data_IF_908427437473
#
_entry.id   IF_908427437473
#
_cell.length_a   1.000
_cell.length_b   1.000
_cell.length_c   1.000
_cell.angle_alpha   90.00
_cell.angle_beta   90.00
_cell.angle_gamma   90.00
#
_symmetry.space_group_name_H-M   'P 1'
#
loop_
_entity.id
_entity.type
_entity.pdbx_description
1 polymer ?
#
# COMPACT_ATOMS: atom_id res chain seq x y z
N UNK A 1 7.91 -15.64 11.77
CA UNK A 1 7.00 -15.89 10.63
C UNK A 1 7.71 -15.37 9.18
N UNK A 2 7.85 -14.21 8.88
CA UNK A 2 9.00 -14.14 7.87
C UNK A 2 10.52 -13.55 8.34
N UNK A 3 11.43 -14.28 7.63
CA UNK A 3 12.68 -14.00 7.95
C UNK A 3 13.31 -13.64 6.66
N UNK A 4 14.27 -12.72 6.57
CA UNK A 4 15.14 -12.62 5.29
C UNK A 4 16.23 -12.87 5.81
N UNK A 5 17.67 -13.41 5.52
CA UNK A 5 18.99 -13.82 5.97
C UNK A 5 20.07 -13.02 4.39
N UNK A 6 20.42 -12.35 4.97
CA UNK A 6 21.76 -11.74 4.31
C UNK A 6 21.35 -11.53 2.59
N UNK A 7 19.78 -11.28 2.58
CA UNK A 7 19.93 -10.97 0.94
C UNK A 7 20.00 -9.95 0.71
N UNK A 8 20.57 -10.36 -0.84
CA UNK A 8 20.94 -8.93 -1.91
C UNK A 8 19.90 -9.48 -3.08
N UNK A 9 19.81 -8.45 -3.50
CA UNK A 9 18.95 -8.39 -5.08
C UNK A 9 19.40 -7.69 -5.97
N UNK A 10 20.05 -8.28 -7.80
CA UNK A 10 20.01 -7.19 -8.60
C UNK A 10 19.11 -6.98 -9.48
N UNK A 11 18.43 -6.29 -9.95
CA UNK A 11 17.66 -6.88 -11.27
C UNK A 11 18.39 -6.65 -12.74
N UNK A 12 18.34 -7.75 -13.80
CA UNK A 12 19.47 -8.14 -14.36
C UNK A 12 19.44 -6.62 -15.81
N UNK A 13 18.57 -5.47 -15.72
CA UNK A 13 18.53 -4.40 -16.20
C UNK A 13 19.29 -3.22 -15.83
N UNK A 14 20.06 -3.57 -14.02
CA UNK A 14 20.60 -2.88 -13.44
C UNK A 14 21.98 -2.94 -13.29
N UNK A 15 22.80 -1.90 -13.10
CA UNK A 15 24.65 -1.85 -12.78
C UNK A 15 24.42 -2.08 -11.10
N UNK A 16 23.61 -1.54 -10.27
CA UNK A 16 23.95 -1.80 -8.62
C UNK A 16 22.68 -2.52 -8.23
N UNK A 17 22.79 -3.03 -7.02
CA UNK A 17 21.78 -3.96 -6.38
C UNK A 17 20.76 -3.21 -5.89
N UNK A 18 19.84 -3.33 -5.73
CA UNK A 18 17.89 -2.42 -5.26
C UNK A 18 18.65 -2.89 -3.80
N UNK A 19 18.87 -3.66 -3.29
CA UNK A 19 18.72 -4.10 -1.80
C UNK A 19 20.39 -5.03 -2.00
N UNK A 20 20.49 -5.14 -0.52
CA UNK A 20 21.98 -5.48 -0.13
C UNK A 20 21.89 -6.02 1.09
N UNK A 21 22.48 -7.02 1.36
CA UNK A 21 22.05 -7.70 2.66
C UNK A 21 21.47 -7.57 4.06
N UNK A 22 20.33 -7.41 3.65
CA UNK A 22 19.36 -7.22 3.91
C UNK A 22 18.94 -8.65 5.19
N UNK A 23 18.81 -7.73 6.54
CA UNK A 23 18.31 -8.96 7.42
C UNK A 23 17.30 -8.52 8.44
N UNK A 24 16.47 -9.57 8.07
CA UNK A 24 14.89 -8.66 8.76
C UNK A 24 13.77 -10.35 9.02
N UNK A 25 13.52 -9.83 10.49
CA UNK A 25 12.43 -11.22 11.05
C UNK A 25 11.19 -10.29 11.43
N UNK A 26 10.13 -11.08 11.22
CA UNK A 26 9.12 -10.43 11.42
C UNK A 26 7.62 -11.32 12.49
N UNK A 27 6.92 -11.15 13.45
CA UNK A 27 6.49 -12.08 14.37
C UNK A 27 5.17 -11.95 13.49
N UNK A 28 4.16 -13.42 13.78
CA UNK A 28 2.74 -13.19 14.05
C UNK A 28 1.95 -11.98 13.87
N UNK A 29 1.14 -11.51 13.24
CA UNK A 29 0.36 -10.72 14.12
C UNK A 29 1.31 -8.94 13.90
N UNK A 30 2.29 -9.40 13.40
CA UNK A 30 3.18 -8.12 13.72
C UNK A 30 2.67 -7.04 12.42
N UNK A 31 2.55 -5.56 12.71
CA UNK A 31 2.60 -4.40 11.81
C UNK A 31 3.83 -3.74 11.49
N UNK A 32 4.72 -3.84 10.50
CA UNK A 32 5.97 -3.65 9.97
C UNK A 32 5.47 -2.64 9.15
N UNK A 33 6.57 -1.07 9.10
CA UNK A 33 6.62 0.00 8.07
C UNK A 33 7.92 -0.20 7.77
N UNK A 34 8.15 -0.42 6.49
CA UNK A 34 9.42 0.19 5.49
C UNK A 34 8.96 1.15 4.74
N UNK A 35 9.75 2.28 5.64
CA UNK A 35 10.42 4.02 5.02
C UNK A 35 11.69 4.20 4.46
N UNK A 36 11.87 5.36 4.13
CA UNK A 36 12.82 5.45 3.04
C UNK A 36 12.64 6.52 1.86
N UNK A 37 13.78 7.23 1.22
CA UNK A 37 13.65 7.32 -0.09
C UNK A 37 12.66 6.81 -1.15
N UNK A 38 12.20 7.48 -2.17
CA UNK A 38 11.98 6.60 -3.22
C UNK A 38 13.38 5.90 -3.60
N UNK A 39 13.05 4.92 -4.48
CA UNK A 39 14.06 3.83 -4.93
C UNK A 39 14.99 3.77 -3.96
N UNK A 40 14.87 3.53 -2.84
CA UNK A 40 15.46 2.92 -1.63
C UNK A 40 15.52 1.20 -1.30
N UNK A 41 14.93 0.77 -2.27
CA UNK A 41 14.70 -0.59 -2.60
C UNK A 41 13.47 -1.41 -1.33
N UNK A 42 12.35 -0.66 -0.91
CA UNK A 42 10.98 -1.23 -0.31
C UNK A 42 10.82 -2.20 -1.50
N UNK A 43 10.32 -1.34 -2.61
CA UNK A 43 9.38 -2.31 -3.24
C UNK A 43 10.06 -4.10 -3.43
N UNK A 44 11.36 -3.54 -4.01
CA UNK A 44 12.18 -4.68 -4.02
C UNK A 44 12.01 -5.87 -2.57
N UNK A 45 11.99 -5.52 -1.24
CA UNK A 45 11.56 -6.31 -0.30
C UNK A 45 10.47 -6.57 -0.42
N UNK A 46 9.33 -5.89 -0.36
CA UNK A 46 8.04 -6.55 -1.21
C UNK A 46 8.00 -7.93 -2.20
N UNK A 47 8.45 -7.45 -2.92
CA UNK A 47 8.89 -8.40 -4.03
C UNK A 47 9.29 -9.50 -3.77
N UNK A 48 10.34 -9.64 -2.89
CA UNK A 48 11.20 -11.01 -2.20
C UNK A 48 9.82 -11.20 -0.86
N UNK A 49 9.18 -10.84 -0.19
CA UNK A 49 8.27 -11.13 0.53
C UNK A 49 7.03 -12.13 -0.30
N UNK A 50 6.00 -11.40 -1.36
CA UNK A 50 5.13 -12.19 -1.98
C UNK A 50 5.83 -13.14 -3.04
N UNK A 51 7.26 -13.59 -3.14
CA UNK A 51 7.64 -14.05 -4.29
C UNK A 51 7.44 -13.48 -5.73
N UNK A 52 7.97 -12.61 -5.86
CA UNK A 52 7.40 -12.39 -7.42
C UNK A 52 9.17 -11.99 -7.33
N UNK A 53 9.71 -11.96 -6.50
CA UNK A 53 11.47 -12.45 -6.56
C UNK A 53 11.50 -13.41 -5.86
N UNK A 54 12.21 -14.99 -6.64
CA UNK A 54 12.58 -14.48 -7.85
C UNK A 54 11.65 -15.27 -9.02
N UNK A 55 10.28 -15.74 -9.19
CA UNK A 55 9.85 -16.25 -9.51
C UNK A 55 9.41 -15.40 -11.05
N UNK A 56 9.09 -14.36 -10.82
CA UNK A 56 9.18 -13.09 -12.48
C UNK A 56 9.84 -11.98 -12.68
N UNK A 57 10.46 -11.81 -11.37
CA UNK A 57 11.23 -10.84 -11.62
C UNK A 57 12.88 -11.47 -12.02
N UNK A 58 13.48 -10.91 -12.99
CA UNK A 58 14.90 -11.62 -13.08
C UNK A 58 15.74 -10.96 -12.63
N UNK A 59 16.73 -11.58 -11.99
CA UNK A 59 17.82 -11.00 -11.60
C UNK A 59 18.89 -11.55 -10.78
N UNK A 60 19.95 -11.52 -9.80
CA UNK A 60 21.00 -11.71 -9.35
C UNK A 60 20.31 -12.03 -7.75
N UNK A 61 19.75 -13.02 -7.37
CA UNK A 61 19.67 -13.50 -6.15
C UNK A 61 20.63 -14.02 -4.93
N UNK A 62 21.10 -13.50 -3.88
CA UNK A 62 21.98 -13.89 -2.68
C UNK A 62 20.73 -13.93 -1.29
N UNK A 63 21.37 -14.81 -0.50
CA UNK A 63 20.98 -14.81 0.63
C UNK A 63 19.34 -15.97 0.24
N UNK A 64 18.55 -15.56 1.65
CA UNK A 64 17.03 -16.66 1.26
C UNK A 64 16.07 -15.89 2.60
N UNK A 65 14.91 -16.24 1.90
CA UNK A 65 14.03 -15.37 2.29
C UNK A 65 13.15 -16.30 2.58
N UNK A 66 11.71 -16.62 3.90
CA UNK A 66 11.48 -17.58 4.37
C UNK A 66 9.99 -16.83 4.88
N UNK A 67 9.15 -17.99 4.55
CA UNK A 67 7.83 -17.79 5.30
C UNK A 67 7.39 -19.00 5.50
N UNK A 68 7.17 -18.93 7.17
CA UNK A 68 6.70 -20.20 7.78
C UNK A 68 7.75 -21.05 8.10
N UNK A 69 9.27 -21.25 7.88
CA UNK A 69 10.41 -21.74 8.47
C UNK A 69 10.85 -22.34 6.67
N UNK A 70 9.77 -22.12 5.37
CA UNK A 70 9.93 -22.50 4.37
C UNK A 70 10.55 -21.53 3.37
N UNK A 71 11.56 -21.64 2.64
CA UNK A 71 12.33 -20.84 1.27
C UNK A 71 11.11 -20.48 0.55
N UNK A 72 10.62 -19.09 0.19
CA UNK A 72 9.65 -18.50 -0.14
C UNK A 72 10.01 -19.00 -2.57
N UNK A 73 11.39 -19.45 -2.12
CA UNK A 73 12.19 -20.02 -3.76
C UNK A 73 11.78 -21.62 -4.07
N UNK A 74 11.32 -22.07 -2.77
CA UNK A 74 10.69 -23.39 -2.98
C UNK A 74 9.23 -23.70 -2.91
N UNK A 75 8.38 -22.51 -2.57
CA UNK A 75 7.22 -22.56 -2.42
C UNK A 75 6.44 -22.02 -3.80
N UNK A 76 5.67 -22.83 -4.51
CA UNK A 76 5.04 -22.49 -5.86
C UNK A 76 3.71 -21.39 -5.45
N UNK A 77 4.22 -20.55 -6.50
CA UNK A 77 3.40 -18.67 -6.46
C UNK A 77 1.59 -19.57 -6.25
N UNK A 78 1.17 -20.12 -6.17
CA UNK A 78 -0.47 -20.28 -6.42
C UNK A 78 -0.48 -21.11 -4.73
N UNK A 79 0.44 -21.47 -4.01
CA UNK A 79 0.42 -21.91 -2.47
C UNK A 79 0.96 -20.74 -1.83
N UNK A 80 1.88 -20.15 -2.20
CA UNK A 80 2.38 -18.71 -1.57
C UNK A 80 1.09 -17.47 -1.72
N UNK A 81 0.33 -17.18 -2.39
CA UNK A 81 -0.74 -16.44 -2.80
C UNK A 81 -1.43 -16.64 -1.94
N UNK A 82 -2.24 -18.17 -1.32
CA UNK A 82 -2.87 -18.32 -0.12
C UNK A 82 -2.29 -18.02 1.17
N UNK A 83 -1.19 -17.75 1.57
CA UNK A 83 -0.52 -17.20 2.63
C UNK A 83 -0.26 -15.64 2.55
N UNK A 84 0.29 -15.43 1.48
CA UNK A 84 0.54 -13.94 1.38
C UNK A 84 -0.37 -13.07 0.59
N UNK A 85 -0.85 -12.26 1.06
CA UNK A 85 -1.84 -11.03 -0.16
C UNK A 85 -1.07 -9.99 -0.43
N UNK A 86 -1.02 -9.72 -1.71
CA UNK A 86 -0.48 -8.78 -1.76
C UNK A 86 -1.33 -7.97 -2.51
N UNK A 87 -0.87 -6.38 -2.36
CA UNK A 87 -1.76 -4.84 -2.73
C UNK A 87 -0.83 -3.97 -3.46
N UNK A 88 -0.90 -3.51 -4.89
CA UNK A 88 0.37 -3.21 -5.59
C UNK A 88 -0.14 -1.45 -5.32
N UNK A 89 1.45 -0.82 -5.95
CA UNK A 89 0.98 0.55 -5.43
C UNK A 89 -0.16 0.84 -7.08
N UNK A 90 -0.21 0.52 -8.03
CA UNK A 90 -1.09 0.76 -9.02
C UNK A 90 -2.07 -0.32 -9.02
N UNK A 91 -3.03 -0.03 -8.46
CA UNK A 91 -4.68 -0.80 -8.43
C UNK A 91 -5.04 -1.93 -9.28
N UNK A 92 -5.09 -0.26 -10.67
CA UNK A 92 -5.39 -0.70 -12.05
C UNK A 92 -4.63 -2.01 -12.67
N UNK A 93 -3.53 -2.54 -12.07
CA UNK A 93 -2.24 -3.33 -12.64
C UNK A 93 -2.83 -4.70 -12.01
N UNK A 94 -3.45 -4.86 -10.82
CA UNK A 94 -4.19 -5.69 -10.36
C UNK A 94 -5.75 -6.47 -10.14
N UNK A 95 -6.51 -5.85 -11.29
CA UNK A 95 -7.78 -5.68 -11.70
C UNK A 95 -7.65 -6.99 -12.71
N UNK A 96 -8.56 -7.71 -12.89
CA UNK A 96 -8.74 -8.99 -13.99
C UNK A 96 -10.55 -8.53 -14.41
N UNK A 97 -11.28 -8.42 -13.52
CA UNK A 97 -12.72 -8.33 -13.95
C UNK A 97 -12.86 -6.41 -13.88
N UNK A 98 -14.23 -6.64 -15.31
CA UNK A 98 -14.85 -5.25 -15.27
C UNK A 98 -15.92 -5.25 -13.76
N UNK A 99 -16.31 -5.44 -13.37
CA UNK A 99 -17.21 -5.79 -12.05
C UNK A 99 -16.45 -5.88 -10.83
N UNK A 100 -17.01 -5.42 -9.56
CA UNK A 100 -16.38 -5.00 -8.13
C UNK A 100 -16.76 -6.55 -7.87
N UNK A 101 -17.70 -7.26 -7.75
CA UNK A 101 -18.39 -8.79 -7.59
C UNK A 101 -17.26 -9.36 -7.86
N UNK A 102 -17.10 -10.11 -9.12
CA UNK A 102 -16.39 -10.43 -10.12
C UNK A 102 -14.72 -10.33 -9.72
N UNK A 103 -14.21 -9.46 -8.94
CA UNK A 103 -13.02 -9.02 -8.80
C UNK A 103 -13.10 -9.06 -7.40
N UNK A 104 -13.81 -8.89 -6.47
CA UNK A 104 -13.39 -9.73 -5.11
C UNK A 104 -13.58 -10.78 -4.84
N UNK A 105 -14.28 -11.90 -5.84
CA UNK A 105 -14.36 -13.06 -5.79
C UNK A 105 -13.36 -14.02 -6.49
N UNK A 106 -13.23 -13.67 -7.65
CA UNK A 106 -11.76 -14.08 -7.99
C UNK A 106 -10.67 -15.18 -7.43
N UNK A 107 -9.90 -14.48 -6.36
CA UNK A 107 -9.26 -15.19 -6.01
C UNK A 107 -9.72 -16.76 -5.10
N UNK A 108 -10.79 -16.53 -4.50
CA UNK A 108 -11.42 -17.65 -4.00
C UNK A 108 -12.23 -18.49 -5.36
N UNK A 109 -12.40 -17.87 -5.79
CA UNK A 109 -12.88 -19.05 -7.46
C UNK A 109 -12.00 -19.87 -7.80
N UNK A 110 -10.84 -19.29 -8.26
CA UNK A 110 -9.73 -19.95 -8.40
C UNK A 110 -9.41 -20.78 -7.27
N UNK A 111 -9.23 -20.73 -6.22
CA UNK A 111 -8.86 -21.86 -5.16
C UNK A 111 -10.16 -22.95 -5.17
N UNK A 112 -11.03 -23.21 -5.99
CA UNK A 112 -12.11 -23.80 -6.34
C UNK A 112 -13.24 -23.99 -4.64
N UNK A 113 -13.52 -22.95 -4.04
CA UNK A 113 -14.02 -22.93 -3.16
C UNK A 113 -16.10 -23.06 -3.65
N UNK A 114 -16.53 -23.68 -2.67
CA UNK A 114 -18.23 -23.18 -3.13
C UNK A 114 -19.23 -22.69 -3.07
N UNK A 115 -19.63 -22.13 -4.17
CA UNK A 115 -20.96 -20.86 -4.29
C UNK A 115 -21.13 -20.36 -2.96
N UNK A 116 -21.38 -21.28 -2.23
CA UNK A 116 -21.72 -21.04 -0.53
C UNK A 116 -20.77 -20.30 0.18
N UNK A 117 -19.82 -20.97 -0.02
CA UNK A 117 -18.35 -20.05 0.86
C UNK A 117 -18.20 -18.95 0.34
N UNK A 118 -18.19 -18.82 -0.98
CA UNK A 118 -17.44 -17.93 -1.78
C UNK A 118 -18.67 -16.47 -1.53
N UNK A 119 -19.92 -16.67 -1.23
CA UNK A 119 -21.01 -15.56 -1.25
C UNK A 119 -20.96 -15.39 0.76
N UNK A 120 -20.66 -16.42 1.37
CA UNK A 120 -20.48 -15.97 2.62
C UNK A 120 -19.59 -14.90 3.02
N UNK A 121 -17.99 -15.53 1.95
CA UNK A 121 -16.54 -14.41 2.50
C UNK A 121 -17.20 -12.97 1.91
N UNK A 122 -17.93 -13.06 0.88
CA UNK A 122 -17.99 -11.67 -0.45
C UNK A 122 -18.44 -10.81 1.18
N UNK A 123 -20.06 -11.24 1.79
CA UNK A 123 -20.37 -10.77 2.53
C UNK A 123 -19.25 -10.59 3.76
N UNK A 124 -18.87 -11.15 4.47
CA UNK A 124 -18.23 -10.96 5.66
C UNK A 124 -17.14 -9.94 4.80
N UNK A 125 -16.32 -9.92 4.02
CA UNK A 125 -15.47 -9.14 4.12
C UNK A 125 -15.48 -7.78 3.02
N UNK A 126 -16.72 -7.54 2.39
CA UNK A 126 -17.83 -6.17 2.29
C UNK A 126 -18.36 -5.79 3.99
N UNK A 127 -19.18 -6.13 4.58
CA UNK A 127 -19.39 -5.92 5.69
C UNK A 127 -17.83 -5.88 6.97
N UNK A 128 -17.05 -6.22 7.29
CA UNK A 128 -16.12 -6.02 8.04
C UNK A 128 -14.95 -4.63 7.72
N UNK A 129 -14.91 -4.92 6.46
CA UNK A 129 -14.08 -3.56 5.60
C UNK A 129 -15.22 -2.23 5.29
N UNK A 130 -16.58 -2.47 5.26
CA UNK A 130 -18.05 -1.47 5.34
C UNK A 130 -17.48 -0.77 4.13
N UNK A 131 -17.18 -1.86 2.70
CA UNK A 131 -16.99 -1.31 1.04
C UNK A 131 -18.59 -2.04 0.53
N UNK A 132 -19.79 -2.55 1.22
CA UNK A 132 -20.69 -3.09 0.86
C UNK A 132 -21.77 -1.90 -0.55
N UNK A 133 -21.23 -0.84 -0.25
CA UNK A 133 -21.84 0.47 -0.88
C UNK A 133 -20.93 0.23 -2.27
N UNK A 134 -19.55 -0.53 -2.49
CA UNK A 134 -19.08 -0.94 -3.64
C UNK A 134 -19.65 -1.79 -4.65
N UNK A 135 -20.37 -2.52 -4.37
CA UNK A 135 -21.07 -4.02 -3.92
C UNK A 135 -21.73 -3.70 -5.68
N UNK A 136 -21.90 -4.88 -6.71
CA UNK A 136 -22.31 -4.28 -8.22
C UNK A 136 -22.01 -3.09 -9.12
N UNK A 137 -20.69 -2.67 -8.98
CA UNK A 137 -20.31 -1.40 -9.37
C UNK A 137 -19.38 -1.86 -10.55
N UNK A 138 -19.60 -0.90 -11.57
CA UNK A 138 -18.05 -1.40 -12.72
C UNK A 138 -17.37 -0.64 -12.32
N UNK A 139 -15.94 -1.49 -12.42
CA UNK A 139 -14.56 -0.72 -12.07
C UNK A 139 -14.13 0.30 -12.39
N UNK A 140 -14.69 0.24 -13.77
CA UNK A 140 -14.26 1.60 -14.50
C UNK A 140 -14.87 2.94 -13.79
N UNK A 141 -16.09 2.95 -13.04
CA UNK A 141 -16.49 3.91 -12.65
C UNK A 141 -15.88 4.26 -11.15
N UNK A 142 -15.11 3.25 -10.43
CA UNK A 142 -14.91 3.81 -9.04
C UNK A 142 -13.71 5.02 -9.60
N UNK A 143 -13.89 5.67 -7.93
CA UNK A 143 -12.81 6.68 -7.77
C UNK A 143 -11.33 5.72 -7.78
N UNK A 144 -10.29 6.26 -8.24
CA UNK A 144 -9.01 5.82 -7.49
C UNK A 144 -8.81 5.43 -5.99
N UNK A 145 -9.70 5.93 -4.96
CA UNK A 145 -9.63 5.53 -3.60
C UNK A 145 -10.33 4.46 -3.63
N UNK A 146 -11.92 4.54 -4.06
CA UNK A 146 -12.79 3.14 -4.24
C UNK A 146 -11.92 1.85 -4.76
N UNK A 147 -10.94 1.87 -6.45
CA UNK A 147 -9.95 0.86 -6.75
C UNK A 147 -9.18 0.28 -5.16
N UNK A 148 -8.67 1.26 -4.93
CA UNK A 148 -7.39 0.80 -3.86
C UNK A 148 -8.40 -0.33 -2.81
N UNK A 149 -9.71 0.35 -2.06
CA UNK A 149 -10.33 -0.18 -1.33
C UNK A 149 -10.79 -1.40 -1.77
N UNK A 150 -11.16 -1.86 -2.95
CA UNK A 150 -11.44 -2.88 -3.46
C UNK A 150 -10.39 -3.37 -4.07
N UNK A 151 -9.19 -3.46 -4.29
CA UNK A 151 -7.97 -4.21 -3.70
C UNK A 151 -7.22 -4.59 -2.83
N UNK A 152 -7.43 -3.93 -2.22
CA UNK A 152 -7.14 -4.79 -0.46
C UNK A 152 -8.36 -5.83 -0.50
N UNK A 153 -9.40 -5.23 -0.47
CA UNK A 153 -10.71 -6.57 -0.34
C UNK A 153 -10.75 -7.44 -1.22
N UNK A 154 -10.26 -7.87 -2.06
CA UNK A 154 -10.06 -9.19 -3.46
C UNK A 154 -8.92 -9.56 -2.92
N UNK A 155 -7.87 -8.81 -1.88
CA UNK A 155 -7.02 -10.09 -1.51
C UNK A 155 -7.19 -10.60 -0.50
N UNK A 156 -8.30 -9.69 0.35
CA UNK A 156 -8.51 -10.09 2.27
C UNK A 156 -9.60 -11.40 2.15
N UNK A 157 -10.23 -11.15 0.89
CA UNK A 157 -10.98 -12.35 1.03
C UNK A 157 -10.31 -13.81 1.19
N UNK A 158 -9.05 -13.89 0.55
CA UNK A 158 -8.46 -15.35 0.82
C UNK A 158 -8.36 -15.80 1.80
N UNK A 159 -8.20 -14.76 3.11
CA UNK A 159 -7.95 -14.35 4.28
C UNK A 159 -6.38 -15.19 4.62
N UNK A 160 -5.34 -14.38 3.78
CA UNK A 160 -4.12 -14.53 4.27
C UNK A 160 -3.93 -14.30 5.20
N UNK A 161 -2.49 -15.08 5.73
CA UNK A 161 -1.89 -14.85 7.07
C UNK A 161 -0.60 -13.49 6.72
N UNK A 162 -0.31 -13.05 5.94
CA UNK A 162 0.34 -12.15 6.01
C UNK A 162 -0.13 -10.47 4.57
N UNK A 163 -0.36 -9.59 5.18
CA UNK A 163 -0.71 -8.76 4.14
C UNK A 163 0.82 -7.88 3.63
N UNK A 164 0.87 -7.79 2.40
CA UNK A 164 1.89 -7.01 1.64
C UNK A 164 1.39 -5.38 1.23
N UNK A 165 1.96 -4.64 1.38
CA UNK A 165 1.10 -3.41 0.79
C UNK A 165 2.42 -2.27 0.25
N UNK A 166 2.01 -2.15 -0.77
CA UNK A 166 3.26 -1.33 -1.64
C UNK A 166 3.08 -0.35 -1.84
N UNK A 167 3.25 0.92 -1.34
CA UNK A 167 2.70 2.77 -1.22
C UNK A 167 1.35 2.47 -1.53
N UNK A 168 0.28 1.72 -0.67
CA UNK A 168 -1.06 1.68 -0.40
C UNK A 168 -1.78 3.14 -1.09
N UNK A 169 -1.41 4.33 -0.31
CA UNK A 169 -2.20 5.67 -0.50
C UNK A 169 -1.19 6.80 -1.66
N UNK A 170 -1.03 6.11 -2.53
CA UNK A 170 -0.07 6.87 -3.26
C UNK A 170 -1.28 7.64 -4.68
N UNK A 171 -2.24 7.35 -4.36
CA UNK A 171 -3.44 8.11 -5.04
C UNK A 171 -4.99 8.30 -4.37
N UNK A 172 -4.41 8.46 -3.39
CA UNK A 172 -5.83 8.05 -1.87
C UNK A 172 -5.80 10.01 -1.72
N UNK A 173 -6.88 10.08 -2.11
CA UNK A 173 -7.53 11.47 -1.27
C UNK A 173 -7.70 11.11 0.95
N UNK A 174 -7.57 11.94 1.39
CA UNK A 174 -7.60 11.70 2.26
C UNK A 174 -9.08 10.73 3.43
N UNK A 175 -10.19 10.97 2.73
CA UNK A 175 -11.07 10.21 3.07
C UNK A 175 -10.64 8.59 3.08
N UNK A 176 -10.31 8.22 1.87
CA UNK A 176 -10.13 7.05 1.25
C UNK A 176 -8.50 6.69 2.01
N UNK A 177 -7.93 7.16 2.72
CA UNK A 177 -6.75 7.07 3.44
C UNK A 177 -7.40 6.85 5.23
N UNK A 178 -8.44 7.69 5.61
CA UNK A 178 -9.06 7.38 6.76
C UNK A 178 -9.64 6.01 6.68
N UNK A 179 -10.44 5.71 5.68
CA UNK A 179 -11.06 4.15 5.40
C UNK A 179 -9.74 3.45 5.26
N UNK A 180 -8.95 3.78 4.64
CA UNK A 180 -7.82 1.80 4.88
C UNK A 180 -7.08 2.19 6.12
N UNK A 181 -6.61 3.18 6.85
CA UNK A 181 -6.18 3.10 7.99
C UNK A 181 -7.26 1.76 8.99
N UNK A 182 -8.73 2.57 8.93
CA UNK A 182 -9.76 1.47 9.77
C UNK A 182 -9.43 -0.01 9.39
N UNK A 183 -9.37 -0.04 7.77
CA UNK A 183 -9.12 -1.27 7.14
C UNK A 183 -7.79 -2.08 7.99
N UNK A 184 -6.90 -1.42 8.13
CA UNK A 184 -5.46 -1.62 8.39
C UNK A 184 -5.56 -2.13 9.92
N UNK A 185 -6.45 -1.33 10.70
CA UNK A 185 -6.46 -1.76 12.31
C UNK A 185 -7.41 -2.97 12.63
N UNK A 186 -8.35 -3.11 11.89
CA UNK A 186 -9.78 -4.07 11.70
C UNK A 186 -8.49 -5.49 11.25
N UNK A 187 -7.85 -5.38 10.26
CA UNK A 187 -6.98 -6.36 10.03
C UNK A 187 -6.09 -6.99 10.70
N UNK A 188 -5.07 -5.78 11.38
CA UNK A 188 -4.18 -6.24 12.78
C UNK A 188 -4.83 -7.29 13.84
N UNK A 189 -6.10 -6.68 14.37
CA UNK A 189 -6.91 -6.62 15.40
C UNK A 189 -7.49 -8.51 15.37
N UNK A 190 -7.45 -8.75 13.81
CA UNK A 190 -7.71 -10.00 13.28
C UNK A 190 -6.48 -11.02 13.28
N UNK A 191 -5.28 -10.11 13.71
CA UNK A 191 -3.81 -11.27 14.07
C UNK A 191 -3.58 -11.39 12.64
N UNK A 192 -3.41 -10.58 11.22
CA UNK A 192 -3.25 -10.63 10.07
C UNK A 192 -1.97 -9.66 10.53
N UNK A 193 -0.63 -10.74 9.70
CA UNK A 193 0.92 -9.60 9.66
C UNK A 193 0.68 -9.01 8.91
N UNK A 194 1.24 -7.61 9.19
CA UNK A 194 1.18 -6.74 7.68
C UNK A 194 2.47 -5.66 7.78
N UNK A 195 2.84 -5.90 6.28
CA UNK A 195 4.44 -5.28 6.07
C UNK A 195 3.42 -4.03 4.98
N UNK A 196 4.18 -2.97 5.52
CA UNK A 196 3.61 -2.04 4.32
C UNK A 196 5.10 -0.98 4.03
N UNK A 197 5.14 -1.23 2.87
CA UNK A 197 5.96 -0.14 2.07
C UNK A 197 5.66 1.23 1.89
N UNK A 198 5.92 2.70 2.72
CA UNK A 198 4.94 3.78 2.81
C UNK A 198 5.85 5.02 2.92
N UNK A 199 5.11 5.67 1.88
CA UNK A 199 5.74 7.42 2.32
C UNK A 199 5.14 8.41 2.69
N UNK A 200 3.86 7.85 2.58
CA UNK A 200 2.59 8.91 4.10
C UNK A 200 2.63 8.38 4.94
N UNK A 201 3.10 8.65 6.10
CA UNK A 201 3.48 8.17 7.14
C UNK A 201 2.26 8.30 8.60
N UNK A 202 1.97 9.46 8.37
CA UNK A 202 0.87 10.07 9.22
C UNK A 202 -0.20 9.30 9.61
N UNK A 203 -0.87 8.55 8.85
CA UNK A 203 -2.08 7.55 9.21
C UNK A 203 -1.80 6.20 9.48
N UNK A 204 -0.46 6.20 9.79
CA UNK A 204 0.11 4.61 10.28
C UNK A 204 0.43 4.89 11.92
N UNK A 205 0.46 6.22 12.28
CA UNK A 205 0.96 5.95 13.69
C UNK A 205 -0.35 5.75 14.69
N UNK A 206 0.08 4.80 15.49
CA UNK A 206 -0.69 4.15 16.08
C UNK A 206 -1.48 2.19 16.32
N UNK A 207 -0.49 2.43 14.96
CA UNK A 207 -1.01 1.28 13.81
C UNK A 207 0.06 -0.09 14.00
N UNK A 208 1.44 0.59 13.83
CA UNK A 208 2.84 0.21 13.38
C UNK A 208 3.38 -0.17 14.41
N UNK A 209 3.76 -1.58 14.38
CA UNK A 209 4.83 -1.56 15.99
C UNK A 209 6.61 -2.11 15.68
N UNK A 210 6.47 -1.72 14.41
CA UNK A 210 8.14 -1.49 14.23
C UNK A 210 8.55 -0.85 13.15
N UNK A 211 9.10 0.18 12.76
CA UNK A 211 10.09 0.61 11.55
C UNK A 211 11.04 0.43 10.59
N UNK A 212 11.03 -0.18 9.96
CA UNK A 212 12.50 -0.22 9.70
C UNK A 212 13.04 0.67 8.18
N UNK A 213 14.11 1.05 8.73
CA UNK A 213 14.08 2.32 7.85
C UNK A 213 15.15 2.49 6.70
N UNK A 214 15.21 2.52 5.47
CA UNK A 214 15.53 1.74 4.70
C UNK A 214 16.44 3.28 4.00
N UNK A 215 17.88 3.09 3.48
CA UNK A 215 18.50 3.95 2.17
C UNK A 215 19.54 3.11 1.79
N UNK A 216 19.82 3.23 0.22
CA UNK A 216 20.40 2.77 -0.86
C UNK A 216 20.51 1.50 -0.76
N UNK A 217 19.53 0.36 -0.81
CA UNK A 217 19.09 -0.75 -0.79
C UNK A 217 19.41 -1.58 0.78
N UNK A 218 19.95 -0.66 1.99
CA UNK A 218 19.78 -1.31 3.34
C UNK A 218 19.41 -0.97 3.76
N UNK A 219 18.31 -1.99 5.35
CA UNK A 219 18.13 -1.41 6.57
C UNK A 219 18.87 -0.92 7.63
N UNK A 220 19.01 0.64 7.30
CA UNK A 220 19.72 1.52 8.20
C UNK A 220 19.80 1.46 9.91
N UNK A 221 18.61 1.54 10.06
CA UNK A 221 18.18 1.40 11.48
C UNK A 221 16.66 1.13 11.32
N UNK A 222 16.45 0.58 12.74
CA UNK A 222 15.17 -0.05 13.07
C UNK A 222 14.61 0.93 14.30
N UNK A 223 13.32 1.03 14.45
CA UNK A 223 12.52 1.66 15.76
C UNK A 223 11.17 1.32 15.85
N UNK A 224 11.15 1.07 17.28
CA UNK A 224 9.53 0.77 17.41
C UNK A 224 9.24 1.57 17.00
N UNK A 225 7.34 1.47 16.74
CA UNK A 225 6.47 2.33 16.26
C UNK A 225 6.43 3.53 17.10
N UNK A 226 6.46 3.65 18.51
CA UNK A 226 6.38 5.07 19.12
C UNK A 226 7.46 5.42 19.06
N UNK A 227 8.71 5.31 19.14
CA UNK A 227 9.98 6.14 19.01
C UNK A 227 9.84 6.80 17.37
N UNK A 228 9.48 6.30 16.58
CA UNK A 228 9.91 6.40 14.75
C UNK A 228 8.63 7.46 15.55
N UNK A 229 7.69 7.55 15.42
CA UNK A 229 6.76 8.64 15.33
C UNK A 229 6.82 9.94 16.28
N UNK A 230 7.78 9.56 17.09
CA UNK A 230 8.33 10.64 18.54
C UNK A 230 9.75 11.35 17.56
N UNK A 231 10.34 10.83 16.44
CA UNK A 231 10.99 11.74 15.44
C UNK A 231 10.81 13.34 15.07
N UNK A 232 11.33 14.22 15.62
CA UNK A 232 11.45 15.60 15.70
C UNK A 232 11.53 15.95 13.65
N UNK A 233 10.86 16.86 13.22
CA UNK A 233 10.95 17.07 11.78
C UNK A 233 12.38 17.36 11.46
N UNK A 234 13.44 18.24 11.88
CA UNK A 234 14.31 18.09 11.11
C UNK A 234 15.09 16.61 10.96
N UNK A 235 14.68 15.84 11.88
CA UNK A 235 15.30 14.20 11.72
C UNK A 235 14.88 13.59 10.66
N UNK A 236 13.40 13.64 10.20
CA UNK A 236 12.96 12.81 9.42
C UNK A 236 12.98 13.84 7.72
N UNK A 237 13.67 15.11 8.10
CA UNK A 237 14.06 15.62 7.04
C UNK A 237 15.65 14.67 6.24
N UNK A 238 16.48 14.85 7.50
CA UNK A 238 17.83 14.34 7.23
C UNK A 238 17.84 12.88 6.63
N UNK A 239 16.37 12.45 7.22
CA UNK A 239 16.16 10.57 6.34
C UNK A 239 15.76 10.58 5.33
N UNK A 240 15.35 11.95 4.87
CA UNK A 240 14.14 11.92 3.74
C UNK A 240 13.02 11.38 3.65
N UNK A 241 12.35 11.34 4.79
CA UNK A 241 11.00 11.33 5.35
C UNK A 241 10.52 12.58 5.21
N UNK A 242 8.54 12.49 4.75
CA UNK A 242 8.19 13.51 4.75
C UNK A 242 7.65 13.89 6.42
N UNK A 243 7.25 15.02 6.97
CA UNK A 243 6.81 15.75 8.10
C UNK A 243 5.30 14.66 7.98
N UNK A 244 4.87 14.76 9.35
CA UNK A 244 3.68 13.85 10.16
C UNK A 244 2.87 15.06 10.00
N UNK A 245 3.28 15.92 10.15
CA UNK A 245 1.93 16.69 10.18
C UNK A 245 2.04 18.04 9.21
N UNK A 246 1.31 18.01 7.80
CA UNK A 246 1.57 18.84 6.95
C UNK A 246 1.29 20.03 7.34
N UNK A 247 2.40 21.39 7.50
CA UNK A 247 1.84 22.48 8.19
C UNK A 247 0.36 23.30 7.36
N UNK A 248 -0.39 23.27 7.76
CA UNK A 248 -1.53 23.88 7.45
C UNK A 248 -0.60 25.29 7.24
N UNK A 249 -0.65 25.55 5.52
CA UNK A 249 -0.15 26.97 4.86
C UNK A 249 -0.61 27.54 5.83
N UNK A 250 -0.02 28.42 6.67
CA UNK A 250 -0.62 29.68 7.06
C UNK A 250 0.29 30.72 5.83
N UNK A 251 -1.15 30.62 5.09
CA UNK A 251 -1.65 31.79 4.01
C UNK A 251 -0.21 32.96 4.56
N UNK A 252 1.09 33.00 4.21
CA UNK A 252 1.75 33.85 4.17
C UNK A 252 1.43 34.48 3.01
N UNK A 253 0.54 35.27 3.15
CA UNK A 253 -0.20 36.06 2.22
C UNK A 253 1.35 36.88 1.98
N UNK A 254 2.10 36.71 0.66
CA UNK A 254 3.17 37.71 0.36
C UNK A 254 2.09 38.32 -0.95
N UNK A 255 1.50 39.56 -0.07
CA UNK A 255 0.71 40.50 -1.09
C UNK A 255 2.08 40.65 -2.13
N UNK A 256 2.31 40.12 -3.04
CA UNK A 256 2.53 40.26 -4.44
C UNK A 256 1.41 41.52 -4.90
N UNK A 257 2.15 42.82 -5.04
CA UNK A 257 1.45 43.38 -5.45
C UNK A 257 1.67 43.25 -7.07
N UNK A 258 1.45 42.85 -7.84
CA UNK A 258 1.56 42.72 -9.59
C UNK A 258 0.73 42.85 -10.10
N UNK A 259 0.11 43.89 -10.51
CA UNK A 259 -1.17 44.78 -11.37
C UNK A 259 -1.29 44.21 -12.44
N UNK A 260 -0.74 42.88 -12.15
CA UNK A 260 -1.71 41.81 -13.75
C UNK A 260 -1.92 40.78 -13.32
N UNK A 261 -3.06 40.41 -13.39
CA UNK A 261 -3.70 38.76 -12.71
C UNK A 261 -3.64 38.34 -14.04
N UNK A 262 -2.79 37.13 -13.42
CA UNK A 262 -2.13 35.88 -14.86
C UNK A 262 -3.58 34.85 -15.24
N UNK A 263 -4.72 34.55 -14.25
CA UNK A 263 -5.55 33.99 -14.17
C UNK A 263 -6.76 34.38 -13.55
N UNK A 264 -7.95 34.14 -15.03
CA UNK A 264 -9.18 34.46 -14.22
C UNK A 264 -10.01 33.21 -14.72
N UNK A 265 -11.03 32.58 -13.66
CA UNK A 265 -11.69 31.77 -14.02
C UNK A 265 -13.32 32.30 -13.21
N UNK A 266 -14.24 32.15 -14.20
CA UNK A 266 -15.61 33.22 -14.56
C UNK A 266 -16.67 31.98 -14.35
N UNK A 267 -17.17 31.70 -13.51
CA UNK A 267 -18.96 30.89 -13.41
C UNK A 267 -18.73 29.71 -14.08
N UNK A 268 -17.54 28.73 -14.02
CA UNK A 268 -17.25 27.36 -14.75
C UNK A 268 -18.26 25.98 -13.85
N UNK A 269 -18.80 25.27 -14.70
CA UNK A 269 -18.94 24.74 -13.96
C UNK A 269 -18.70 23.24 -14.91
N UNK A 270 -18.64 22.18 -14.43
CA UNK A 270 -18.35 21.03 -15.25
C UNK A 270 -18.99 19.65 -14.48
N UNK A 271 -19.18 18.83 -15.22
CA UNK A 271 -20.04 17.90 -15.37
C UNK A 271 -19.21 16.49 -15.93
N UNK A 272 -19.23 15.58 -15.00
CA UNK A 272 -18.37 14.05 -15.88
C UNK A 272 -19.64 12.86 -15.93
N UNK A 273 -20.79 12.81 -16.97
CA UNK A 273 -21.62 11.77 -17.11
C UNK A 273 -22.80 12.70 -16.42
N UNK A 274 -23.44 11.84 -15.05
CA UNK A 274 -24.54 12.49 -14.45
C UNK A 274 -24.02 13.04 -13.32
N UNK A 275 -22.60 13.20 -12.71
CA UNK A 275 -21.87 13.66 -11.62
C UNK A 275 -21.32 15.06 -12.37
N UNK A 276 -22.11 16.52 -11.18
CA UNK A 276 -21.42 17.37 -11.38
C UNK A 276 -19.93 17.60 -10.55
N UNK A 277 -19.04 17.94 -11.14
CA UNK A 277 -17.83 18.41 -10.25
C UNK A 277 -17.41 19.35 -9.87
N UNK A 278 -17.77 20.69 -10.61
CA UNK A 278 -17.75 22.03 -10.82
C UNK A 278 -19.02 22.57 -10.57
N UNK A 279 -19.33 23.60 -9.85
CA UNK A 279 -20.69 24.17 -9.95
C UNK A 279 -20.00 25.76 -9.80
N UNK A 280 -20.04 26.20 -10.92
CA UNK A 280 -20.35 28.04 -10.87
C UNK A 280 -18.95 28.77 -9.98
N UNK A 281 -17.89 27.91 -9.94
CA UNK A 281 -16.29 28.11 -9.79
C UNK A 281 -16.31 29.66 -10.51
N UNK A 282 -15.82 30.59 -9.58
CA UNK A 282 -14.88 31.54 -10.03
C UNK A 282 -13.83 32.40 -9.34
N UNK A 283 -13.10 32.56 -9.78
CA UNK A 283 -11.57 33.14 -8.86
C UNK A 283 -10.45 33.92 -9.82
N UNK A 284 -10.13 34.82 -9.23
CA UNK A 284 -8.78 35.24 -9.98
C UNK A 284 -7.64 35.05 -8.86
N UNK A 285 -6.52 34.60 -9.80
CA UNK A 285 -5.08 34.83 -9.62
C UNK A 285 -4.18 35.69 -10.03
#
# INVERSE_FOLDING_TARGET
>A
MIKLRDVSFQYENSDKESVSHINMSVDKGECILLCGKSGCGKTTVTKLLNGLIPHMASGKKEGSAYINGVAVDEIPMYQLSKTVGSVFQNPKSQFFNLDTDSELTFAVENQGLSEDEINQRLEEVTESLKIGHLRNRSIFELSGGEKQLIAVASVCISRPEILVLDEPTANLDLQAIHILKNMLIQLKAAGITIIIAEHRLSYLFGIVDRVLYMSEGKIEKEYTGTDFFRLSDPERIRMGLRRLQERENSHRSTTYHTKQRAIKIDNVSLRYGKKRILNNLSFTA
#
